data_IF_907415348525
#
_entry.id   IF_907415348525
#
_cell.length_a   1.000
_cell.length_b   1.000
_cell.length_c   1.000
_cell.angle_alpha   90.00
_cell.angle_beta   90.00
_cell.angle_gamma   90.00
#
_symmetry.space_group_name_H-M   'P 1'
#
loop_
_entity.id
_entity.type
_entity.pdbx_description
1 polymer ?
#
# COMPACT_ATOMS: atom_id res chain seq x y z
N UNK A 1 -8.73 -1.32 6.92
CA UNK A 1 -8.27 -2.33 8.01
C UNK A 1 -7.09 -1.50 8.49
N UNK A 2 -6.75 -2.10 9.46
CA UNK A 2 -5.14 -1.26 9.63
C UNK A 2 -4.27 -2.43 8.69
N UNK A 3 -2.88 -2.02 8.74
CA UNK A 3 -1.75 -2.87 8.20
C UNK A 3 -1.54 -4.42 8.70
N UNK A 4 -2.18 -5.32 8.53
CA UNK A 4 -1.11 -6.78 9.41
C UNK A 4 -0.10 -7.00 9.32
N UNK A 5 0.81 -6.11 8.44
CA UNK A 5 2.24 -6.55 8.79
C UNK A 5 3.04 -5.34 9.02
N UNK A 6 2.82 -4.40 10.23
CA UNK A 6 2.96 -3.06 10.47
C UNK A 6 4.47 -3.48 10.86
N UNK A 7 4.82 -4.71 11.68
CA UNK A 7 6.10 -4.85 11.81
C UNK A 7 7.21 -5.30 10.92
N UNK A 8 7.10 -4.90 9.71
CA UNK A 8 7.86 -4.98 8.70
C UNK A 8 8.76 -4.03 8.59
N UNK A 9 7.67 -2.54 8.53
CA UNK A 9 8.05 -1.22 8.66
C UNK A 9 7.96 -0.42 7.06
N UNK A 10 6.98 -1.15 5.92
CA UNK A 10 7.21 -0.94 4.55
C UNK A 10 6.54 0.63 5.04
N UNK A 11 5.59 0.45 5.53
CA UNK A 11 5.62 2.08 5.42
C UNK A 11 6.68 3.21 5.77
N UNK A 12 7.26 2.96 6.43
CA UNK A 12 8.79 3.89 6.69
C UNK A 12 9.63 3.87 5.84
N UNK A 13 9.59 3.14 4.92
CA UNK A 13 10.94 2.98 3.77
C UNK A 13 10.18 2.80 2.25
N UNK A 14 9.11 3.64 2.32
CA UNK A 14 9.28 4.21 1.23
C UNK A 14 9.46 5.62 0.87
N UNK A 15 8.84 6.17 -0.17
CA UNK A 15 9.24 7.53 -0.79
C UNK A 15 8.39 8.30 -0.70
N UNK A 16 7.21 8.23 -0.27
CA UNK A 16 6.06 9.11 0.73
C UNK A 16 6.79 9.68 2.06
N UNK A 17 7.27 8.66 2.29
CA UNK A 17 7.62 8.54 3.77
C UNK A 17 7.90 10.29 4.60
N UNK A 18 9.33 10.86 3.24
CA UNK A 18 9.61 12.19 3.71
C UNK A 18 9.07 13.26 3.77
N UNK A 19 7.51 13.04 2.71
CA UNK A 19 6.57 13.70 2.49
C UNK A 19 5.44 13.77 4.22
N UNK A 20 5.37 12.42 4.77
CA UNK A 20 4.76 12.67 5.88
C UNK A 20 5.72 13.01 7.43
N UNK A 21 6.93 12.90 6.72
CA UNK A 21 8.00 13.72 8.02
C UNK A 21 7.79 15.24 7.94
N UNK A 22 7.20 15.93 6.87
CA UNK A 22 6.77 17.21 6.57
C UNK A 22 5.45 17.36 6.75
N UNK A 23 4.87 16.60 7.42
CA UNK A 23 3.24 16.96 7.65
C UNK A 23 2.64 16.69 6.29
N UNK A 24 2.54 16.55 5.37
CA UNK A 24 1.70 16.19 4.60
C UNK A 24 1.29 14.77 4.35
N UNK A 25 0.00 14.59 4.01
CA UNK A 25 -0.49 13.21 4.39
C UNK A 25 -0.13 12.61 3.31
N UNK A 26 0.00 11.05 3.97
CA UNK A 26 -0.14 9.95 2.91
C UNK A 26 -0.62 8.87 2.60
N UNK A 27 -0.90 8.35 1.73
CA UNK A 27 -1.29 7.00 1.75
C UNK A 27 -0.15 6.16 1.06
N UNK A 28 -0.13 4.75 1.58
CA UNK A 28 0.53 3.59 1.81
C UNK A 28 -0.36 2.11 1.22
N UNK A 29 -1.09 1.97 0.21
CA UNK A 29 -1.86 1.31 -0.03
C UNK A 29 -1.49 -0.05 -0.84
N UNK A 30 -1.20 -1.31 -0.43
CA UNK A 30 -1.11 -2.35 -1.11
C UNK A 30 -2.04 -3.51 -0.96
N UNK A 31 -2.31 -4.40 -2.21
CA UNK A 31 -3.53 -5.50 -1.85
C UNK A 31 -2.49 -6.39 -2.32
N UNK A 32 -2.52 -8.03 -1.48
CA UNK A 32 -2.09 -8.89 -0.94
C UNK A 32 -2.38 -10.15 0.10
N UNK A 33 -3.02 -9.15 1.29
CA UNK A 33 -3.67 -10.20 2.56
C UNK A 33 -4.73 -10.89 2.29
N UNK A 34 -5.44 -10.78 1.36
CA UNK A 34 -6.40 -11.90 1.20
C UNK A 34 -6.93 -11.56 -0.10
N UNK A 35 -6.67 -13.09 -0.46
CA UNK A 35 -6.65 -13.41 -2.06
C UNK A 35 -8.39 -13.78 -2.16
N UNK A 36 -9.68 -13.46 -3.02
CA UNK A 36 -10.63 -13.18 -3.09
C UNK A 36 -11.13 -14.80 -3.19
N UNK A 37 -10.07 -15.98 -3.61
CA UNK A 37 -10.89 -16.76 -4.44
C UNK A 37 -10.38 -17.86 -3.39
N UNK A 38 -9.27 -17.80 -2.86
CA UNK A 38 -8.76 -18.81 -2.42
C UNK A 38 -8.33 -18.46 -0.48
N UNK A 39 -8.69 -17.19 -0.10
CA UNK A 39 -8.98 -16.42 1.42
C UNK A 39 -7.43 -16.14 1.59
N UNK A 40 -6.93 -15.63 3.05
CA UNK A 40 -6.45 -15.39 3.65
C UNK A 40 -4.58 -16.15 3.76
N UNK A 41 -5.09 -17.63 4.02
CA UNK A 41 -4.13 -18.41 4.17
C UNK A 41 -3.24 -19.14 3.08
N UNK A 42 -3.98 -19.09 2.02
CA UNK A 42 -3.38 -19.13 0.41
C UNK A 42 -2.43 -17.54 -0.22
N UNK A 43 -3.22 -16.57 0.82
CA UNK A 43 -2.54 -15.20 0.32
C UNK A 43 -1.09 -14.88 0.77
N UNK A 44 -1.35 -15.54 2.65
CA UNK A 44 -0.07 -15.71 3.36
C UNK A 44 1.16 -16.56 2.59
N UNK A 45 0.68 -17.83 2.10
CA UNK A 45 1.75 -18.81 1.81
C UNK A 45 2.41 -17.93 0.40
N UNK A 46 1.73 -16.96 -0.09
CA UNK A 46 2.20 -17.19 -1.58
C UNK A 46 3.12 -15.58 -0.68
N UNK A 47 2.48 -14.71 -0.28
CA UNK A 47 3.07 -13.82 -0.14
C UNK A 47 4.31 -14.09 0.63
N UNK A 48 4.77 -15.18 1.69
CA UNK A 48 5.92 -15.90 1.79
C UNK A 48 6.77 -15.97 1.14
N UNK A 49 6.31 -17.52 0.49
CA UNK A 49 6.81 -17.46 -1.24
C UNK A 49 7.39 -16.30 -1.87
N UNK A 50 7.02 -15.00 -2.26
CA UNK A 50 7.11 -13.55 -2.86
C UNK A 50 8.77 -13.37 -2.18
N UNK A 51 8.08 -12.84 -0.76
CA UNK A 51 9.65 -12.44 -0.08
C UNK A 51 10.35 -13.09 -0.10
N UNK A 52 10.84 -15.06 0.24
CA UNK A 52 11.43 -15.79 -0.12
C UNK A 52 12.56 -15.69 -1.28
N UNK A 53 11.39 -15.80 -2.76
CA UNK A 53 12.04 -16.21 -3.71
C UNK A 53 11.52 -15.23 -4.86
N UNK A 54 11.24 -13.97 -5.06
CA UNK A 54 11.07 -13.01 -5.79
C UNK A 54 11.47 -12.09 -5.35
N UNK A 55 10.88 -11.03 -4.17
CA UNK A 55 11.57 -9.67 -4.30
C UNK A 55 12.83 -9.21 -3.85
N UNK A 56 13.52 -8.53 -4.98
CA UNK A 56 14.45 -8.34 -5.11
C UNK A 56 15.78 -9.22 -5.66
N UNK A 57 15.27 -10.23 -6.60
CA UNK A 57 16.30 -11.45 -7.26
C UNK A 57 15.42 -11.05 -8.48
N UNK A 58 16.20 -12.14 -9.64
CA UNK A 58 16.47 -11.53 -10.78
C UNK A 58 15.00 -12.24 -11.04
N UNK A 59 14.25 -13.52 -10.76
CA UNK A 59 12.79 -14.08 -10.84
C UNK A 59 11.95 -12.86 -10.06
N UNK A 60 12.06 -11.87 -10.22
CA UNK A 60 11.07 -10.35 -10.25
C UNK A 60 10.76 -9.86 -11.55
N UNK A 61 10.02 -10.54 -12.13
CA UNK A 61 9.63 -9.97 -13.74
C UNK A 61 8.07 -10.67 -13.64
N UNK A 62 7.15 -10.46 -14.70
CA UNK A 62 6.03 -10.91 -15.07
C UNK A 62 5.90 -12.19 -15.91
N UNK A 63 4.79 -12.46 -15.06
CA UNK A 63 4.90 -14.32 -15.87
C UNK A 63 3.39 -14.24 -16.57
N UNK A 64 3.27 -13.98 -17.64
CA UNK A 64 2.22 -13.66 -18.67
C UNK A 64 1.01 -14.86 -18.52
N UNK A 65 1.50 -15.91 -18.42
CA UNK A 65 0.61 -17.11 -18.19
C UNK A 65 -0.09 -17.45 -17.20
N UNK A 66 0.63 -16.94 -16.17
CA UNK A 66 0.06 -17.18 -14.57
C UNK A 66 -0.28 -15.84 -13.14
N UNK A 67 -0.07 -15.08 -14.07
CA UNK A 67 -0.38 -13.83 -13.25
C UNK A 67 -1.83 -13.12 -13.62
N UNK A 68 -2.58 -13.17 -12.80
CA UNK A 68 -4.06 -12.74 -12.33
C UNK A 68 -3.88 -11.12 -11.63
N UNK A 69 -3.82 -10.11 -13.33
CA UNK A 69 -3.30 -8.77 -13.40
C UNK A 69 -5.07 -8.26 -12.65
N UNK A 70 -6.00 -8.80 -12.06
CA UNK A 70 -7.36 -8.18 -11.72
C UNK A 70 -7.00 -7.44 -10.30
N UNK A 71 -6.39 -7.68 -9.41
CA UNK A 71 -6.21 -7.39 -8.51
C UNK A 71 -4.99 -5.88 -8.54
N UNK A 72 -4.33 -5.65 -9.32
CA UNK A 72 -3.43 -4.26 -9.93
C UNK A 72 -4.56 -3.66 -10.80
N UNK A 73 -5.55 -3.72 -11.28
CA UNK A 73 -6.85 -2.89 -12.18
C UNK A 73 -7.46 -2.28 -10.92
N UNK A 74 -7.62 -2.41 -9.70
CA UNK A 74 -8.25 -2.28 -8.83
C UNK A 74 -7.38 -1.40 -7.82
N UNK A 75 -6.02 -1.82 -7.77
CA UNK A 75 -5.23 -0.85 -7.56
C UNK A 75 -5.29 0.70 -8.25
N UNK A 76 -4.99 0.79 -8.91
CA UNK A 76 -4.87 1.37 -9.86
C UNK A 76 -6.30 2.58 -10.03
N UNK A 77 -7.02 1.83 -10.09
CA UNK A 77 -8.66 2.50 -10.09
C UNK A 77 -8.61 3.21 -8.54
N UNK A 78 -8.26 2.78 -7.58
CA UNK A 78 -8.24 3.43 -6.35
C UNK A 78 -7.31 4.77 -6.13
N UNK A 79 -5.96 4.67 -6.87
CA UNK A 79 -4.93 5.43 -6.80
C UNK A 79 -5.85 6.55 -7.83
N UNK A 80 -6.36 6.61 -9.11
CA UNK A 80 -7.27 7.64 -9.80
C UNK A 80 -8.16 7.80 -9.28
N UNK A 81 -8.95 7.09 -8.64
CA UNK A 81 -10.24 7.85 -8.25
C UNK A 81 -9.63 8.54 -6.76
N UNK A 82 -8.97 8.34 -6.12
CA UNK A 82 -8.10 9.46 -4.93
C UNK A 82 -7.97 10.29 -5.39
N UNK A 83 -7.11 10.59 -6.56
CA UNK A 83 -6.03 11.32 -7.50
C UNK A 83 -6.79 12.37 -8.14
N UNK A 84 -8.15 11.59 -8.40
CA UNK A 84 -8.70 12.33 -9.43
C UNK A 84 -9.83 13.43 -8.46
N UNK A 85 -10.22 12.82 -7.13
CA UNK A 85 -11.36 13.47 -6.40
C UNK A 85 -10.06 14.62 -5.25
N UNK A 86 -9.13 14.35 -4.83
CA UNK A 86 -8.10 15.12 -4.68
C UNK A 86 -7.85 16.77 -5.66
N UNK A 87 -8.25 16.31 -6.90
CA UNK A 87 -7.95 17.57 -7.85
C UNK A 87 -9.10 17.68 -8.25
N UNK A 88 -10.11 17.63 -7.78
CA UNK A 88 -11.66 17.94 -7.69
C UNK A 88 -12.26 18.97 -6.37
N UNK A 89 -11.00 18.45 -5.67
CA UNK A 89 -11.83 19.21 -3.71
C UNK A 89 -11.10 20.43 -3.46
N UNK A 90 -11.52 21.34 -2.91
CA UNK A 90 -10.66 22.55 -2.71
C UNK A 90 -10.21 22.18 -0.99
N UNK A 91 -10.97 21.26 -0.43
CA UNK A 91 -10.76 20.67 1.01
C UNK A 91 -8.78 19.42 0.56
N UNK A 92 -8.30 20.05 2.22
CA UNK A 92 -7.20 19.23 2.50
C UNK A 92 -7.47 18.31 3.26
N UNK A 93 -6.47 16.56 2.67
CA UNK A 93 -6.61 15.50 3.76
C UNK A 93 -6.27 15.99 4.69
N UNK A 94 -6.71 15.55 5.68
CA UNK A 94 -6.40 15.78 7.55
C UNK A 94 -6.02 14.13 7.79
N UNK A 95 -4.81 14.27 8.88
CA UNK A 95 -4.84 12.83 9.51
C UNK A 95 -6.07 12.90 10.22
N UNK A 96 -5.92 11.66 10.70
CA UNK A 96 -7.06 10.46 11.77
C UNK A 96 -6.31 11.51 13.08
N UNK A 97 -7.26 11.89 14.19
CA UNK A 97 -6.74 12.28 15.30
C UNK A 97 -5.94 11.63 16.37
N UNK A 98 -5.91 10.10 15.92
CA UNK A 98 -5.00 9.34 16.62
C UNK A 98 -4.28 8.56 15.71
N UNK A 99 -3.67 9.43 14.78
CA UNK A 99 -2.52 9.10 13.99
C UNK A 99 -1.16 9.32 14.65
N UNK A 100 -0.10 8.64 14.26
CA UNK A 100 1.04 8.93 15.18
C UNK A 100 1.49 10.28 14.56
N UNK A 101 1.18 10.76 13.51
CA UNK A 101 1.66 11.48 12.57
C UNK A 101 0.72 13.03 12.27
N UNK A 102 -0.28 13.24 13.15
CA UNK A 102 -1.23 13.76 13.87
C UNK A 102 -0.50 15.45 14.06
N UNK A 103 0.75 15.34 14.86
CA UNK A 103 1.22 16.36 15.49
C UNK A 103 2.79 16.79 14.98
N UNK A 104 2.87 16.00 13.71
CA UNK A 104 4.32 16.26 13.21
C UNK A 104 5.00 17.71 12.83
N UNK A 105 3.93 18.69 12.34
CA UNK A 105 4.17 19.80 12.25
C UNK A 105 3.55 21.33 13.85
N UNK A 106 3.42 20.34 15.14
CA UNK A 106 3.22 20.82 16.18
C UNK A 106 4.82 20.85 16.80
N UNK A 107 5.28 21.71 16.35
CA UNK A 107 6.53 22.53 17.55
C UNK A 107 6.09 23.09 18.47
#
# INVERSE_FOLDING_TARGET
MPDPDAYNGMFYRSDHFPFVQKGIPAMFAKGWNDNRKQGKEWAKEHIAHYWAETYHKPTDQTHPDTDDYSGLLQEVQLFFDLGYKLAQDTGYPKWKPKSEFANVLKR
#
